data_IF_433826256268
#
_entry.id   IF_433826256268
#
_cell.length_a   1.000
_cell.length_b   1.000
_cell.length_c   1.000
_cell.angle_alpha   90.00
_cell.angle_beta   90.00
_cell.angle_gamma   90.00
#
_symmetry.space_group_name_H-M   'P 1'
#
loop_
_entity.id
_entity.type
_entity.pdbx_description
1 polymer ?
#
# COMPACT_ATOMS: atom_id res chain seq x y z
N UNK A 1 -16.22 -4.28 -5.83
CA UNK A 1 -16.43 -3.21 -6.86
C UNK A 1 -16.53 -3.77 -7.72
N UNK A 2 -18.29 -4.03 -8.77
CA UNK A 2 -18.25 -4.40 -9.97
C UNK A 2 -19.06 -3.40 -10.66
N UNK A 3 -18.76 -2.97 -11.81
CA UNK A 3 -19.39 -2.37 -12.49
C UNK A 3 -20.09 -2.48 -14.55
N UNK A 4 -21.18 -1.94 -15.15
CA UNK A 4 -20.50 -2.34 -16.17
C UNK A 4 -21.43 -0.76 -17.23
N UNK A 5 -21.13 -0.67 -18.14
CA UNK A 5 -21.43 0.37 -19.00
C UNK A 5 -21.69 0.18 -20.66
N UNK A 6 -22.17 -1.02 -21.00
CA UNK A 6 -23.28 -1.52 -21.88
C UNK A 6 -22.14 -2.27 -22.73
N UNK A 7 -20.96 -1.59 -22.91
CA UNK A 7 -19.54 -2.16 -23.54
C UNK A 7 -18.86 -2.94 -22.85
N UNK A 8 -18.16 -2.76 -21.42
CA UNK A 8 -17.71 -3.67 -21.01
C UNK A 8 -18.45 -4.21 -19.25
N UNK A 9 -17.97 -4.84 -19.14
CA UNK A 9 -17.97 -5.27 -17.37
C UNK A 9 -16.67 -5.40 -16.51
N UNK A 10 -16.84 -5.16 -15.37
CA UNK A 10 -15.50 -5.72 -14.55
C UNK A 10 -15.92 -5.48 -13.52
N UNK A 11 -15.02 -6.16 -12.84
CA UNK A 11 -15.24 -6.61 -11.01
C UNK A 11 -13.79 -6.35 -10.60
N UNK A 12 -13.86 -6.70 -9.30
CA UNK A 12 -12.66 -6.64 -8.40
C UNK A 12 -12.96 -7.44 -7.19
N UNK A 13 -11.91 -8.12 -6.87
CA UNK A 13 -11.75 -8.96 -5.32
C UNK A 13 -10.26 -8.38 -5.17
N UNK A 14 -10.66 -8.62 -3.64
CA UNK A 14 -9.21 -8.62 -3.13
C UNK A 14 -7.96 -9.95 -3.20
N UNK A 15 -6.66 -9.02 -3.28
CA UNK A 15 -5.35 -9.80 -3.72
C UNK A 15 -5.04 -9.92 -2.66
N UNK A 16 -4.56 -11.32 -2.94
CA UNK A 16 -3.51 -11.76 -1.56
C UNK A 16 -1.99 -11.40 -2.21
N UNK A 17 -1.25 -10.69 -1.70
CA UNK A 17 -0.08 -10.13 -1.80
C UNK A 17 0.75 -10.02 -1.09
N UNK A 18 2.25 -9.77 -1.17
CA UNK A 18 2.65 -9.25 0.00
C UNK A 18 3.45 -7.11 -0.42
N UNK A 19 2.52 -7.06 -0.07
CA UNK A 19 2.31 -5.46 -0.21
C UNK A 19 2.59 -4.52 1.03
N UNK A 20 3.09 -4.78 1.74
CA UNK A 20 3.25 -4.00 3.26
C UNK A 20 4.27 -4.89 4.47
N UNK A 21 4.95 -4.27 4.28
CA UNK A 21 6.43 -4.57 5.73
C UNK A 21 5.74 -3.92 6.96
N UNK A 22 6.60 -4.58 8.06
CA UNK A 22 7.10 -4.11 9.39
C UNK A 22 8.36 -3.69 9.85
N UNK A 23 8.65 -2.89 9.88
CA UNK A 23 9.64 -2.43 10.97
C UNK A 23 9.95 -1.89 12.23
N UNK A 24 10.48 -2.74 12.99
CA UNK A 24 11.00 -2.53 14.54
C UNK A 24 11.73 -1.21 14.11
N UNK A 25 11.65 0.43 14.84
CA UNK A 25 11.80 1.33 15.05
C UNK A 25 12.59 2.24 16.27
N UNK A 26 13.45 2.33 16.62
CA UNK A 26 13.42 3.63 17.78
C UNK A 26 13.10 4.47 17.41
N UNK A 27 12.36 5.44 17.97
CA UNK A 27 12.09 6.87 17.82
C UNK A 27 13.01 7.71 18.22
N UNK A 28 13.60 8.68 17.70
CA UNK A 28 14.38 9.68 17.98
C UNK A 28 13.63 10.38 19.66
N UNK A 29 14.11 10.34 20.25
CA UNK A 29 13.65 11.18 21.89
C UNK A 29 14.61 11.54 22.67
N UNK A 30 14.70 12.59 23.46
CA UNK A 30 16.00 12.89 24.11
C UNK A 30 16.22 11.72 25.10
N UNK A 31 17.29 11.43 25.03
CA UNK A 31 18.61 10.40 25.12
C UNK A 31 18.60 9.18 24.51
N UNK A 32 17.99 8.92 23.37
CA UNK A 32 17.65 8.09 22.29
C UNK A 32 19.22 7.65 21.91
N UNK A 33 19.13 6.05 21.63
CA UNK A 33 20.91 5.87 21.36
C UNK A 33 21.19 6.27 19.53
N UNK A 34 22.60 6.73 19.41
CA UNK A 34 22.80 6.56 17.86
C UNK A 34 21.96 5.82 17.39
N UNK A 35 21.77 6.46 15.73
CA UNK A 35 21.18 5.84 14.91
C UNK A 35 19.55 5.48 14.98
N UNK A 36 18.60 6.11 16.46
CA UNK A 36 17.34 6.59 16.26
C UNK A 36 16.93 6.27 14.82
N UNK A 37 15.44 6.27 15.17
CA UNK A 37 14.93 6.79 13.60
C UNK A 37 14.05 7.86 13.78
N UNK A 38 14.14 9.02 13.09
CA UNK A 38 13.76 10.33 13.07
C UNK A 38 11.82 10.23 12.64
N UNK A 39 11.78 10.69 13.38
CA UNK A 39 9.80 11.10 13.57
C UNK A 39 9.00 11.79 13.85
N UNK A 40 8.70 12.42 12.11
CA UNK A 40 7.32 13.56 12.38
C UNK A 40 5.98 13.32 12.99
N UNK A 41 5.43 14.46 13.90
CA UNK A 41 4.37 14.05 14.41
C UNK A 41 3.23 15.02 13.94
N UNK A 42 2.05 14.48 13.18
CA UNK A 42 0.93 15.52 13.10
C UNK A 42 -0.19 15.25 13.47
N UNK A 43 -1.06 16.56 13.75
CA UNK A 43 -1.71 16.51 14.83
C UNK A 43 -3.06 16.49 13.94
N UNK A 44 -3.63 15.30 13.33
CA UNK A 44 -5.58 15.43 13.50
C UNK A 44 -6.30 15.71 14.26
N UNK A 45 -7.09 16.92 13.88
CA UNK A 45 -8.54 16.57 14.88
C UNK A 45 -9.76 16.30 13.79
N UNK A 46 -10.06 15.30 14.69
CA UNK A 46 -11.49 14.86 13.86
C UNK A 46 -12.44 15.86 14.93
N UNK A 47 -13.60 15.98 14.33
CA UNK A 47 -15.24 16.84 14.48
C UNK A 47 -15.51 15.27 14.97
N UNK A 48 -16.56 15.38 15.91
CA UNK A 48 -17.31 14.23 16.28
C UNK A 48 -18.93 14.69 16.35
N UNK A 49 -19.66 14.53 15.17
CA UNK A 49 -21.10 14.43 15.40
C UNK A 49 -21.94 14.28 16.74
N UNK A 50 -22.38 15.40 17.76
CA UNK A 50 -22.23 15.28 19.08
C UNK A 50 -22.35 14.82 20.15
N UNK A 51 -20.46 15.37 19.82
CA UNK A 51 -19.76 14.79 20.71
C UNK A 51 -18.25 16.38 20.88
N UNK A 52 -17.31 15.98 21.75
CA UNK A 52 -16.37 16.62 21.61
C UNK A 52 -15.32 15.80 20.86
N UNK A 53 -14.58 17.07 20.01
CA UNK A 53 -13.17 17.20 19.37
C UNK A 53 -12.34 16.14 19.56
N UNK A 54 -11.87 14.99 18.48
CA UNK A 54 -10.71 14.36 19.35
C UNK A 54 -9.46 14.34 18.55
N UNK A 55 -8.61 14.82 18.95
CA UNK A 55 -7.10 15.15 18.38
C UNK A 55 -6.05 13.83 18.56
N UNK A 56 -6.24 13.03 17.09
CA UNK A 56 -5.24 12.50 16.81
C UNK A 56 -4.06 12.54 16.22
N UNK A 57 -2.62 12.02 17.31
CA UNK A 57 -1.19 12.24 17.03
C UNK A 57 -1.28 11.46 16.18
N UNK A 58 -0.85 11.81 14.83
CA UNK A 58 0.24 10.16 14.07
C UNK A 58 1.37 10.54 13.78
N UNK A 59 2.26 9.61 13.77
CA UNK A 59 3.86 9.91 13.91
C UNK A 59 4.37 8.95 12.88
N UNK A 60 4.80 9.68 12.23
CA UNK A 60 5.65 9.24 10.74
C UNK A 60 7.06 9.22 10.63
N UNK A 61 7.25 7.82 10.39
CA UNK A 61 8.75 7.69 9.46
C UNK A 61 9.17 8.17 8.22
N UNK A 62 10.55 7.58 8.03
CA UNK A 62 10.69 7.41 6.33
C UNK A 62 10.30 6.23 5.88
N UNK A 63 9.86 5.18 6.89
CA UNK A 63 9.15 3.70 6.43
C UNK A 63 7.35 4.13 6.75
N UNK A 64 7.18 4.95 7.17
CA UNK A 64 5.57 5.22 7.11
C UNK A 64 5.27 5.86 8.68
N UNK A 65 3.86 5.62 8.54
CA UNK A 65 3.35 5.42 10.35
C UNK A 65 3.69 4.61 11.49
N UNK A 66 4.11 5.27 12.50
CA UNK A 66 4.53 4.18 13.87
C UNK A 66 2.84 4.03 14.07
N UNK A 67 2.56 2.43 14.14
CA UNK A 67 0.94 2.02 14.58
C UNK A 67 1.04 1.16 15.96
N UNK A 68 2.29 1.16 15.97
CA UNK A 68 2.34 0.54 17.92
C UNK A 68 3.68 0.63 18.62
N UNK A 69 3.51 0.86 20.13
CA UNK A 69 4.52 1.31 20.72
C UNK A 69 4.74 0.42 21.39
N UNK A 70 5.90 -0.73 21.46
CA UNK A 70 6.32 -1.53 22.82
C UNK A 70 7.04 -0.50 23.70
N UNK A 71 6.65 -1.41 25.23
CA UNK A 71 6.97 -1.06 26.50
C UNK A 71 8.75 -0.44 26.71
N UNK A 72 9.14 -1.36 25.83
CA UNK A 72 10.57 -0.59 25.74
C UNK A 72 10.94 0.42 25.17
N UNK A 73 9.81 1.08 24.20
CA UNK A 73 10.15 2.41 23.76
C UNK A 73 10.36 2.14 22.54
N UNK A 74 10.39 0.96 21.03
CA UNK A 74 10.11 0.52 20.31
C UNK A 74 9.14 0.31 19.75
N UNK A 75 8.99 0.84 18.13
CA UNK A 75 7.80 0.84 17.27
C UNK A 75 7.58 0.05 16.31
N UNK A 76 6.82 -0.01 15.53
CA UNK A 76 6.03 -0.77 14.68
C UNK A 76 5.76 -0.08 13.82
N UNK A 77 6.79 0.55 12.54
CA UNK A 77 6.30 1.09 11.52
C UNK A 77 5.91 0.30 10.45
N UNK A 78 4.71 0.70 9.87
CA UNK A 78 4.08 0.47 8.50
C UNK A 78 4.69 0.60 7.64
N UNK A 79 5.09 0.14 6.16
CA UNK A 79 5.13 0.43 5.05
C UNK A 79 4.25 -0.29 4.10
N UNK A 80 3.31 0.36 3.69
CA UNK A 80 2.16 -0.25 2.67
C UNK A 80 2.19 0.70 1.63
N UNK A 81 2.07 -0.38 0.46
CA UNK A 81 2.15 0.20 -1.28
C UNK A 81 0.85 1.50 -1.29
N UNK A 82 0.11 1.00 -0.33
CA UNK A 82 -0.97 2.23 -0.66
C UNK A 82 -0.92 3.61 -0.40
N UNK A 83 0.02 3.95 0.57
CA UNK A 83 0.57 4.99 1.52
C UNK A 83 1.74 5.76 0.56
N UNK A 84 2.27 5.34 -0.53
CA UNK A 84 3.21 5.79 -1.48
C UNK A 84 2.74 6.54 -2.34
N UNK A 85 3.48 7.50 -3.11
CA UNK A 85 3.04 8.61 -3.90
C UNK A 85 2.30 8.27 -5.02
N UNK A 86 1.43 8.27 -5.37
CA UNK A 86 0.87 7.97 -6.66
C UNK A 86 -0.10 6.65 -6.53
N UNK A 87 0.15 5.90 -5.67
CA UNK A 87 -0.66 4.98 -4.66
C UNK A 87 -1.96 4.56 -5.10
N UNK A 88 -2.45 5.65 -4.96
CA UNK A 88 -4.22 6.15 -5.42
C UNK A 88 -4.64 7.16 -6.10
N UNK A 89 -5.54 6.91 -7.48
CA UNK A 89 -6.23 8.07 -8.26
C UNK A 89 -7.85 7.51 -8.63
N UNK A 90 -8.19 8.30 -9.08
CA UNK A 90 -9.48 8.23 -9.72
C UNK A 90 -9.41 7.53 -11.28
N UNK A 91 -8.59 6.78 -11.54
CA UNK A 91 -8.58 6.38 -13.22
C UNK A 91 -9.79 5.41 -13.07
N UNK A 92 -10.40 4.77 -11.51
CA UNK A 92 -11.26 3.72 -11.96
C UNK A 92 -12.64 4.65 -12.57
N UNK A 93 -12.75 5.77 -11.95
CA UNK A 93 -13.99 6.34 -13.01
C UNK A 93 -13.95 6.35 -14.74
N UNK A 94 -12.89 6.19 -15.05
CA UNK A 94 -12.57 6.15 -16.55
C UNK A 94 -13.25 5.07 -16.91
N UNK A 95 -13.06 4.14 -16.05
CA UNK A 95 -13.92 2.54 -16.68
C UNK A 95 -15.20 2.93 -17.19
N UNK A 96 -16.26 4.01 -16.85
CA UNK A 96 -17.47 4.50 -17.56
C UNK A 96 -17.57 4.57 -18.61
N UNK A 97 -16.42 5.00 -19.45
CA UNK A 97 -16.03 5.49 -20.91
C UNK A 97 -15.49 4.21 -21.85
N UNK A 98 -14.93 3.01 -21.02
CA UNK A 98 -14.50 2.25 -21.86
C UNK A 98 -15.67 1.63 -23.33
N UNK A 99 -14.96 0.85 -24.44
CA UNK A 99 -15.82 1.05 -24.50
C UNK A 99 -15.33 -0.52 -25.80
N UNK A 100 -13.97 -1.21 -25.33
CA UNK A 100 -13.99 -2.49 -25.21
C UNK A 100 -12.93 -2.89 -24.87
N UNK A 101 -11.80 -4.11 -24.49
CA UNK A 101 -11.43 -4.60 -23.29
C UNK A 101 -10.01 -3.49 -23.73
N UNK A 102 -9.62 -3.33 -24.87
CA UNK A 102 -8.19 -2.80 -25.10
C UNK A 102 -8.62 -1.47 -24.49
N UNK A 103 -9.35 -0.89 -24.86
CA UNK A 103 -9.70 0.79 -23.68
C UNK A 103 -9.71 0.51 -22.15
N UNK A 104 -10.41 -0.41 -21.72
CA UNK A 104 -10.23 -0.87 -20.22
C UNK A 104 -8.87 -1.31 -19.61
N UNK A 105 -8.35 -1.98 -20.81
CA UNK A 105 -6.68 -2.07 -20.17
C UNK A 105 -5.87 -1.16 -19.94
N UNK A 106 -5.91 -0.34 -21.21
CA UNK A 106 -5.42 1.24 -21.26
C UNK A 106 -5.75 1.90 -20.32
N UNK A 107 -7.11 2.14 -19.56
CA UNK A 107 -7.61 2.62 -18.42
C UNK A 107 -7.29 2.36 -17.07
N UNK A 108 -6.38 0.85 -16.60
CA UNK A 108 -5.90 0.19 -15.98
C UNK A 108 -5.10 0.20 -16.02
N UNK A 109 -3.78 0.34 -16.96
CA UNK A 109 -2.41 0.99 -16.86
C UNK A 109 -2.29 1.91 -16.19
N UNK A 110 -3.15 3.03 -16.32
CA UNK A 110 -3.22 4.45 -15.63
C UNK A 110 -3.66 4.37 -14.12
N UNK A 111 -4.58 3.60 -13.54
CA UNK A 111 -5.96 3.83 -12.81
C UNK A 111 -4.57 3.02 -11.74
N UNK A 112 -4.71 3.81 -10.45
CA UNK A 112 -3.93 3.18 -8.88
C UNK A 112 -4.92 2.77 -7.99
N UNK A 113 -5.26 1.73 -7.32
CA UNK A 113 -5.76 1.82 -5.89
C UNK A 113 -5.04 0.75 -4.90
N UNK A 114 -5.31 0.54 -4.05
CA UNK A 114 -4.83 -0.88 -3.37
C UNK A 114 -4.79 -1.75 -4.15
N UNK A 115 -3.79 -2.83 -4.39
CA UNK A 115 -3.98 -4.04 -5.14
C UNK A 115 -5.21 -4.85 -4.74
N UNK A 116 -5.35 -4.95 -6.07
CA UNK A 116 -6.44 -5.81 -6.59
C UNK A 116 -6.79 -6.50 -7.77
N UNK A 117 -7.34 -8.09 -7.45
CA UNK A 117 -7.45 -8.89 -8.86
C UNK A 117 -8.68 -7.83 -9.74
N UNK A 118 -8.61 -7.44 -10.73
CA UNK A 118 -9.30 -7.02 -11.49
C UNK A 118 -9.74 -8.01 -13.13
N UNK A 119 -10.88 -8.24 -12.94
CA UNK A 119 -11.31 -9.22 -13.96
C UNK A 119 -12.42 -7.96 -14.95
N UNK A 120 -12.44 -7.80 -16.41
CA UNK A 120 -12.80 -7.18 -17.48
C UNK A 120 -13.84 -8.45 -18.33
N UNK A 121 -14.29 -8.00 -18.68
CA UNK A 121 -14.96 -8.72 -19.92
C UNK A 121 -15.95 -7.65 -21.08
N UNK A 122 -15.69 -7.97 -22.75
CA UNK A 122 -16.22 -6.78 -23.43
C UNK A 122 -17.51 -7.51 -24.03
N UNK A 123 -18.42 -6.42 -24.64
CA UNK A 123 -19.58 -7.19 -25.57
C UNK A 123 -19.71 -8.15 -26.51
N UNK A 124 -17.78 -7.99 -27.15
CA UNK A 124 -17.74 -8.92 -28.06
C UNK A 124 -16.94 -10.25 -27.46
N UNK A 125 -17.51 -10.53 -26.30
CA UNK A 125 -17.26 -12.33 -25.02
C UNK A 125 -15.41 -12.06 -25.28
N UNK A 126 -14.35 -11.29 -25.66
CA UNK A 126 -13.12 -10.81 -24.83
C UNK A 126 -12.95 -10.66 -23.32
N UNK A 127 -12.55 -11.45 -22.46
CA UNK A 127 -12.28 -11.56 -21.25
C UNK A 127 -10.65 -11.09 -20.81
N UNK A 128 -10.45 -10.52 -19.66
CA UNK A 128 -8.92 -10.14 -19.36
C UNK A 128 -9.09 -10.49 -17.49
N UNK A 129 -8.02 -10.72 -17.01
CA UNK A 129 -7.50 -10.51 -15.64
C UNK A 129 -6.13 -9.87 -15.32
N UNK A 130 -5.81 -9.12 -14.33
CA UNK A 130 -5.01 -8.64 -13.85
C UNK A 130 -4.98 -8.09 -12.50
N UNK A 131 -3.23 -8.12 -12.06
CA UNK A 131 -3.82 -7.40 -10.56
C UNK A 131 -3.35 -5.59 -10.91
N UNK A 132 -4.59 -5.45 -10.77
CA UNK A 132 -4.72 -3.69 -10.44
C UNK A 132 -3.95 -3.01 -9.09
N UNK A 133 -2.61 -1.66 -9.53
CA UNK A 133 -2.65 -1.24 -8.37
C UNK A 133 -0.98 -1.64 -8.45
N UNK A 134 -0.26 -0.60 -7.26
CA UNK A 134 0.97 -0.93 -7.08
C UNK A 134 1.46 -2.31 -6.24
N UNK A 135 2.30 -2.68 -6.81
CA UNK A 135 3.28 -4.13 -6.49
C UNK A 135 4.74 -3.90 -6.35
N UNK A 136 5.44 -4.08 -4.90
CA UNK A 136 6.32 -3.91 -4.42
C UNK A 136 7.40 -4.39 -5.70
N UNK A 137 8.63 -3.70 -6.10
CA UNK A 137 9.86 -4.51 -6.44
C UNK A 137 10.70 -5.07 -5.57
N UNK A 138 10.70 -5.68 -5.39
CA UNK A 138 11.99 -6.27 -4.39
C UNK A 138 13.36 -6.66 -4.83
N UNK A 139 14.38 -6.42 -4.07
CA UNK A 139 15.36 -7.27 -4.44
C UNK A 139 15.19 -8.77 -4.88
N UNK A 140 16.07 -9.21 -5.57
CA UNK A 140 16.86 -10.76 -5.69
C UNK A 140 16.95 -11.16 -4.22
N UNK A 141 16.22 -12.33 -3.84
CA UNK A 141 16.37 -12.55 -2.37
C UNK A 141 15.82 -12.36 -1.14
N UNK A 142 15.11 -10.84 -1.60
CA UNK A 142 14.35 -10.22 -0.87
C UNK A 142 12.47 -10.91 -1.06
N UNK A 143 12.16 -11.82 -1.12
CA UNK A 143 10.65 -11.95 -1.59
C UNK A 143 9.75 -12.16 0.23
N UNK A 144 8.56 -12.01 -0.09
CA UNK A 144 7.51 -11.91 1.09
C UNK A 144 8.19 -13.45 2.12
N UNK A 145 8.30 -14.19 1.74
CA UNK A 145 8.68 -14.84 2.23
C UNK A 145 10.00 -15.07 3.71
N UNK A 146 11.07 -14.48 3.02
CA UNK A 146 12.16 -14.43 3.97
C UNK A 146 11.83 -12.90 5.12
N UNK A 147 11.07 -12.59 4.27
CA UNK A 147 10.90 -11.23 5.18
C UNK A 147 9.47 -10.98 6.41
N UNK A 148 8.39 -11.53 5.89
CA UNK A 148 6.85 -11.82 6.60
C UNK A 148 7.59 -12.51 7.77
N UNK A 149 8.21 -12.14 8.82
CA UNK A 149 8.46 -12.35 10.36
C UNK A 149 8.57 -12.00 11.35
N UNK A 150 8.26 -13.01 12.55
CA UNK A 150 7.73 -12.65 14.05
C UNK A 150 9.53 -11.07 13.98
N UNK A 151 8.97 -10.44 14.63
CA UNK A 151 9.53 -9.09 14.81
C UNK A 151 10.77 -9.81 16.05
N UNK A 152 11.64 -10.21 15.79
CA UNK A 152 12.78 -10.48 16.68
C UNK A 152 13.82 -9.92 16.25
N UNK A 153 14.87 -8.92 17.37
CA UNK A 153 15.62 -7.87 16.46
C UNK A 153 16.87 -8.52 15.96
N UNK A 154 17.10 -10.00 16.14
CA UNK A 154 17.72 -10.44 14.58
C UNK A 154 17.57 -10.73 13.24
N UNK A 155 15.99 -10.25 13.36
CA UNK A 155 15.19 -10.72 12.07
C UNK A 155 15.20 -8.74 10.83
N UNK A 156 15.14 -7.84 12.31
CA UNK A 156 15.14 -6.47 11.80
C UNK A 156 16.38 -6.45 11.17
N UNK A 157 17.37 -6.77 11.54
CA UNK A 157 18.99 -6.51 10.92
C UNK A 157 18.58 -6.88 9.55
N UNK A 158 18.06 -7.83 9.31
CA UNK A 158 18.22 -8.72 7.80
C UNK A 158 16.65 -8.23 6.96
N UNK A 159 15.57 -7.89 7.57
CA UNK A 159 14.45 -7.02 7.38
C UNK A 159 15.11 -5.56 6.39
N UNK A 160 16.13 -5.03 7.45
CA UNK A 160 16.56 -3.89 6.78
C UNK A 160 17.13 -3.71 5.23
N UNK A 161 17.84 -4.73 5.17
CA UNK A 161 18.73 -5.15 3.85
C UNK A 161 17.55 -5.41 2.72
N UNK A 162 16.16 -5.94 3.05
CA UNK A 162 15.24 -6.12 2.23
C UNK A 162 14.41 -4.93 2.10
N UNK A 163 14.58 -3.43 2.80
CA UNK A 163 13.68 -2.85 3.09
C UNK A 163 13.00 -1.69 1.57
N UNK A 164 14.19 -0.74 1.28
CA UNK A 164 14.07 -0.25 0.10
C UNK A 164 13.92 -1.31 -0.86
N UNK A 165 12.09 -1.36 -0.99
CA UNK A 165 11.60 -1.87 -2.08
C UNK A 165 10.86 -0.62 -3.11
N UNK A 166 10.92 -0.42 -4.30
CA UNK A 166 9.91 0.61 -5.64
C UNK A 166 9.18 -0.11 -5.24
N UNK A 167 7.96 0.73 -6.15
CA UNK A 167 7.34 0.03 -6.54
C UNK A 167 6.75 0.28 -8.15
N UNK A 168 6.46 -1.30 -8.72
CA UNK A 168 6.00 -0.93 -10.08
C UNK A 168 4.77 -0.25 -10.99
N UNK A 169 4.53 0.86 -11.39
CA UNK A 169 3.83 1.38 -12.00
C UNK A 169 3.46 0.23 -13.07
N UNK A 170 1.96 0.46 -13.33
CA UNK A 170 1.77 0.01 -15.03
C UNK A 170 2.08 -1.23 -15.60
N UNK A 171 2.93 -2.35 -14.67
CA UNK A 171 3.10 -3.36 -14.90
C UNK A 171 2.46 -4.39 -14.85
N UNK A 172 1.82 -5.04 -15.22
CA UNK A 172 1.12 -6.46 -15.92
C UNK A 172 2.28 -7.64 -15.85
N UNK A 173 2.20 -8.31 -15.49
CA UNK A 173 2.86 -9.84 -15.89
C UNK A 173 2.49 -9.98 -17.30
#
# INVERSE_FOLDING_TARGET
IVGSNTHVAWGFTNSYGDYLDWQRVVPCTDGAPAGCTPVVRHEERIDVAGGEAVTLVVEDSDWGPLVHRDADGSALALRWTAHQPGALNFGLADFAHARDLDDALAIADRTATPTQNLVIGDRAGRIAWRLLGPIPMRDAGCDGRTVSVPLTAEIATDANRCAPWSIATGASP
#
